data_IF_171206494411
#
_entry.id   IF_171206494411
#
_cell.length_a   1.000
_cell.length_b   1.000
_cell.length_c   1.000
_cell.angle_alpha   90.00
_cell.angle_beta   90.00
_cell.angle_gamma   90.00
#
_symmetry.space_group_name_H-M   'P 1'
#
loop_
_entity.id
_entity.type
_entity.pdbx_description
1 polymer ?
#
# COMPACT_ATOMS: atom_id res chain seq x y z
N UNK A 1 -19.65 6.21 -0.20
CA UNK A 1 -18.90 5.02 -1.05
C UNK A 1 -17.48 4.30 -0.45
N UNK A 2 -17.32 3.10 -0.50
CA UNK A 2 -16.15 2.52 -0.33
C UNK A 2 -15.53 2.86 -1.78
N UNK A 3 -13.95 3.03 -1.67
CA UNK A 3 -13.10 3.18 -2.91
C UNK A 3 -12.85 0.81 -3.28
N UNK A 4 -12.96 0.03 -2.05
CA UNK A 4 -12.62 -0.52 -2.61
C UNK A 4 -13.82 -1.96 -1.77
N UNK A 5 -14.17 -2.79 -2.26
CA UNK A 5 -14.70 -3.60 -1.49
C UNK A 5 -14.51 -5.06 -0.84
N UNK A 6 -14.86 -5.22 0.12
CA UNK A 6 -14.15 -6.74 0.96
C UNK A 6 -13.81 -5.92 2.18
N UNK A 7 -13.25 -5.11 2.37
CA UNK A 7 -13.03 -4.59 3.59
C UNK A 7 -13.36 -4.68 4.68
N UNK A 8 -12.95 -4.77 5.96
CA UNK A 8 -13.35 -4.81 7.16
C UNK A 8 -13.86 -3.34 7.64
N UNK A 9 -13.28 -2.48 7.43
CA UNK A 9 -12.87 -0.86 7.77
C UNK A 9 -12.56 0.03 6.43
N UNK A 10 -13.41 1.13 6.70
CA UNK A 10 -13.62 2.36 5.57
C UNK A 10 -11.97 2.73 5.67
N UNK A 11 -11.25 2.34 4.45
CA UNK A 11 -10.36 3.07 3.89
C UNK A 11 -10.09 3.81 2.58
N UNK A 12 -9.32 4.50 2.48
CA UNK A 12 -9.02 5.44 1.33
C UNK A 12 -7.37 5.76 0.64
N UNK A 13 -7.02 4.74 -0.03
CA UNK A 13 -6.03 4.36 -0.68
C UNK A 13 -5.32 5.78 -1.33
N UNK A 14 -4.31 6.38 -1.22
CA UNK A 14 -3.76 7.31 -2.43
C UNK A 14 -3.53 6.08 -3.52
N UNK A 15 -2.66 5.37 -3.49
CA UNK A 15 -2.16 5.04 -4.93
C UNK A 15 -2.86 3.07 -4.55
N UNK A 16 -3.71 2.52 -5.51
CA UNK A 16 -2.86 0.69 -5.62
C UNK A 16 -2.79 0.21 -7.01
N UNK A 17 -2.24 -0.78 -7.41
CA UNK A 17 -2.17 -1.68 -8.13
C UNK A 17 -2.68 -2.96 -8.00
N UNK A 18 -3.45 -3.50 -8.73
CA UNK A 18 -3.77 -4.63 -8.50
C UNK A 18 -3.64 -5.63 -9.76
N UNK A 19 -3.79 -6.55 -9.90
CA UNK A 19 -4.14 -7.87 -10.83
C UNK A 19 -4.80 -6.97 -11.79
N UNK A 20 -4.96 -7.11 -13.10
CA UNK A 20 -5.78 -6.66 -14.48
C UNK A 20 -6.81 -7.94 -14.64
N UNK A 21 -7.96 -7.92 -13.83
CA UNK A 21 -8.81 -9.03 -14.39
C UNK A 21 -9.26 -8.66 -15.66
N UNK A 22 -8.91 -9.79 -16.31
CA UNK A 22 -9.29 -9.81 -17.83
C UNK A 22 -11.03 -9.41 -17.85
N UNK A 23 -11.89 -10.16 -16.82
CA UNK A 23 -13.11 -9.60 -16.94
C UNK A 23 -13.96 -8.82 -16.22
N UNK A 24 -14.00 -7.47 -17.13
CA UNK A 24 -14.31 -6.12 -16.84
C UNK A 24 -14.87 -5.22 -15.59
N UNK A 25 -15.15 -5.58 -14.57
CA UNK A 25 -15.57 -5.39 -13.54
C UNK A 25 -15.37 -3.98 -12.79
N UNK A 26 -16.14 -2.93 -12.64
CA UNK A 26 -15.54 -1.81 -12.62
C UNK A 26 -15.20 -1.38 -10.72
N UNK A 27 -15.44 -2.56 -10.36
CA UNK A 27 -15.28 -2.23 -9.01
C UNK A 27 -13.83 -2.67 -8.42
N UNK A 28 -13.03 -2.20 -7.85
CA UNK A 28 -11.91 -2.64 -7.14
C UNK A 28 -11.98 -3.55 -5.45
N UNK A 29 -11.31 -4.58 -5.85
CA UNK A 29 -11.16 -5.40 -4.68
C UNK A 29 -9.90 -5.37 -3.45
N UNK A 30 -10.15 -5.70 -2.19
CA UNK A 30 -8.89 -6.00 -1.56
C UNK A 30 -8.04 -7.81 -2.35
N UNK A 31 -8.92 -8.10 -2.89
CA UNK A 31 -8.44 -9.66 -2.82
C UNK A 31 -7.64 -8.84 -4.09
N UNK A 32 -7.73 -8.52 -4.79
CA UNK A 32 -6.96 -8.10 -5.83
C UNK A 32 -5.41 -7.23 -6.11
N UNK A 33 -5.26 -6.38 -4.97
CA UNK A 33 -4.24 -5.59 -5.11
C UNK A 33 -3.13 -6.40 -4.43
N UNK A 34 -2.33 -5.68 -4.85
CA UNK A 34 -0.73 -6.30 -5.21
C UNK A 34 0.24 -5.19 -4.32
N UNK A 35 0.24 -4.07 -4.68
CA UNK A 35 0.88 -3.05 -4.24
C UNK A 35 0.64 -1.84 -3.62
N UNK A 36 0.66 -1.22 -2.74
CA UNK A 36 -0.12 0.00 -1.86
C UNK A 36 0.76 1.07 -1.60
N UNK A 37 0.51 2.48 -1.98
CA UNK A 37 1.29 3.90 -1.73
C UNK A 37 0.21 4.79 -1.78
N UNK A 38 1.06 5.65 -0.63
CA UNK A 38 0.91 6.54 0.25
C UNK A 38 1.72 8.32 -0.47
N UNK A 39 1.05 8.68 -0.54
CA UNK A 39 1.68 10.05 -0.50
C UNK A 39 1.33 11.29 0.18
N UNK A 40 2.25 11.84 0.80
CA UNK A 40 2.80 13.29 1.78
C UNK A 40 3.29 14.42 1.30
N UNK A 41 3.16 15.46 1.54
CA UNK A 41 3.81 16.29 1.08
C UNK A 41 5.16 17.23 2.51
N UNK A 42 4.93 16.01 3.49
CA UNK A 42 5.61 16.70 4.57
C UNK A 42 6.52 15.27 5.29
N UNK A 43 7.93 15.12 5.01
CA UNK A 43 8.79 14.14 5.61
C UNK A 43 8.21 13.95 6.99
N UNK A 44 8.03 14.91 8.03
CA UNK A 44 7.95 14.38 8.98
C UNK A 44 6.10 13.77 9.36
N UNK A 45 5.79 13.63 8.41
CA UNK A 45 4.53 12.67 8.26
C UNK A 45 4.16 11.00 7.57
N UNK A 46 6.18 10.92 7.51
CA UNK A 46 6.02 10.27 6.94
C UNK A 46 6.00 8.49 7.96
N UNK A 47 6.30 8.24 9.15
CA UNK A 47 5.80 7.63 10.03
C UNK A 47 4.31 7.43 10.43
N UNK A 48 3.81 8.53 10.11
CA UNK A 48 1.94 8.70 10.23
C UNK A 48 1.71 8.21 8.30
N UNK A 49 2.33 8.09 7.33
CA UNK A 49 1.96 7.85 6.58
C UNK A 49 2.34 5.89 6.32
N UNK A 50 3.46 5.57 7.39
CA UNK A 50 3.83 4.36 7.31
C UNK A 50 2.72 3.71 7.77
N UNK A 51 2.29 3.84 9.11
CA UNK A 51 1.22 3.23 9.95
C UNK A 51 -0.03 3.22 9.52
N UNK A 52 -0.68 4.45 8.54
CA UNK A 52 -2.18 4.21 7.71
C UNK A 52 -1.46 3.41 6.51
N UNK A 53 -0.21 2.72 5.74
CA UNK A 53 -0.10 1.57 5.23
C UNK A 53 0.02 0.24 5.52
N UNK A 54 0.45 0.45 7.03
CA UNK A 54 0.47 -0.86 7.84
C UNK A 54 -0.98 -1.49 7.64
N UNK A 55 -2.12 -0.53 8.28
CA UNK A 55 -3.30 -0.64 8.15
C UNK A 55 -4.46 -1.63 7.49
N UNK A 56 -3.62 -0.79 6.02
CA UNK A 56 -3.90 -1.85 4.64
C UNK A 56 -3.28 -2.90 4.28
N UNK A 57 -2.04 -3.06 4.82
CA UNK A 57 -1.56 -4.51 4.68
C UNK A 57 -2.00 -5.62 5.32
N UNK A 58 -2.89 -5.06 6.68
CA UNK A 58 -3.61 -6.01 7.56
C UNK A 58 -4.91 -6.32 6.63
N UNK A 59 -5.85 -5.43 5.99
CA UNK A 59 -6.75 -5.60 5.04
C UNK A 59 -6.31 -6.53 3.94
N UNK A 60 -5.25 -6.30 3.44
CA UNK A 60 -4.79 -7.17 2.04
C UNK A 60 -4.49 -8.31 2.86
N UNK A 61 -3.84 -9.00 4.04
CA UNK A 61 -3.72 -10.39 4.34
C UNK A 61 -4.67 -10.90 4.99
N UNK A 62 -5.83 -9.95 5.06
CA UNK A 62 -7.23 -10.75 5.38
C UNK A 62 -8.07 -11.51 3.81
N UNK A 63 -7.75 -10.64 3.05
CA UNK A 63 -8.37 -10.69 2.02
C UNK A 63 -7.48 -11.81 1.02
N UNK A 64 -6.44 -12.24 1.58
CA UNK A 64 -5.37 -13.35 0.67
C UNK A 64 -4.72 -13.65 1.70
N UNK A 65 -5.48 -14.63 2.12
CA UNK A 65 -4.97 -15.68 3.85
C UNK A 65 -3.54 -16.33 2.75
N UNK A 66 -3.36 -16.54 1.48
CA UNK A 66 -2.23 -17.28 1.20
C UNK A 66 -0.95 -16.04 0.94
N UNK A 67 -1.26 -15.15 0.81
CA UNK A 67 -0.10 -13.95 0.69
C UNK A 67 0.80 -13.87 1.66
N UNK A 68 2.12 -14.22 1.30
CA UNK A 68 3.70 -14.16 1.89
C UNK A 68 3.49 -12.88 2.89
N UNK A 69 3.96 -11.41 1.65
CA UNK A 69 4.41 -10.58 1.79
C UNK A 69 3.49 -9.23 1.02
N UNK A 70 3.29 -8.25 1.57
CA UNK A 70 2.84 -7.11 0.85
C UNK A 70 3.95 -6.01 -0.09
N UNK A 71 4.04 -5.64 -0.88
CA UNK A 71 4.73 -4.48 -1.25
C UNK A 71 3.73 -3.26 -1.06
N UNK A 72 4.53 -2.20 -0.20
CA UNK A 72 4.49 -0.31 -0.38
C UNK A 72 5.23 0.29 -0.05
N UNK A 73 5.03 1.50 -0.38
CA UNK A 73 5.95 2.82 -0.12
C UNK A 73 5.07 3.91 -0.03
N UNK A 74 5.67 4.94 0.51
CA UNK A 74 5.53 6.34 1.15
C UNK A 74 6.64 6.96 0.35
N UNK A 75 5.94 8.16 -0.70
CA UNK A 75 6.75 8.93 -1.47
C UNK A 75 6.34 10.64 -0.23
N UNK A 76 7.17 11.11 -0.45
CA UNK A 76 6.95 12.35 -0.26
C UNK A 76 8.56 13.41 -0.92
N UNK A 77 7.65 14.95 -1.01
CA UNK A 77 8.76 15.58 -1.76
C UNK A 77 9.26 14.65 -3.33
N UNK A 78 10.68 14.86 -3.51
CA UNK A 78 11.22 13.91 -4.59
C UNK A 78 11.99 12.51 -3.62
N UNK A 79 11.33 12.33 -2.66
CA UNK A 79 12.00 11.01 -1.60
C UNK A 79 10.80 9.84 -2.10
N UNK A 80 11.63 8.42 -2.16
CA UNK A 80 10.66 7.38 -1.70
C UNK A 80 11.30 6.27 -0.80
N UNK A 81 10.54 5.57 0.33
CA UNK A 81 10.58 4.58 1.04
C UNK A 81 9.88 3.54 0.71
N UNK A 82 10.16 2.26 0.06
CA UNK A 82 9.85 1.20 -0.68
C UNK A 82 9.82 -0.03 0.81
N UNK A 83 9.02 -0.84 1.04
CA UNK A 83 8.28 -1.45 2.31
C UNK A 83 7.77 -3.03 1.16
N UNK A 84 9.09 -3.78 2.05
CA UNK A 84 8.30 -5.52 2.17
C UNK A 84 7.82 -5.78 3.36
N UNK A 85 6.62 -6.24 3.43
CA UNK A 85 5.80 -6.79 4.66
C UNK A 85 5.23 -7.65 4.74
N UNK A 86 5.98 -8.98 6.00
CA UNK A 86 5.28 -10.27 5.81
C UNK A 86 4.30 -9.95 7.18
N UNK A 87 4.57 -11.45 7.89
CA UNK A 87 3.41 -11.46 8.88
C UNK A 87 4.25 -11.42 10.15
N UNK A 88 5.67 -11.02 10.25
CA UNK A 88 7.12 -10.94 11.52
C UNK A 88 7.05 -9.66 11.33
N UNK A 89 7.47 -9.28 9.87
CA UNK A 89 8.37 -7.78 10.26
C UNK A 89 8.00 -6.98 8.82
N UNK A 90 8.41 -6.05 8.85
CA UNK A 90 8.89 -5.08 7.74
C UNK A 90 10.31 -4.40 7.23
N UNK A 91 10.56 -4.50 6.40
CA UNK A 91 11.65 -3.93 5.62
C UNK A 91 11.86 -3.13 4.96
N UNK A 92 12.80 -2.37 5.26
CA UNK A 92 12.39 -1.05 4.31
C UNK A 92 13.82 -1.15 3.87
N UNK A 93 13.51 -0.11 2.52
CA UNK A 93 14.96 -0.01 1.00
C UNK A 93 15.54 1.10 2.58
N UNK A 94 15.30 2.40 3.08
CA UNK A 94 15.98 2.85 3.22
C UNK A 94 15.14 4.65 2.19
N UNK A 95 15.30 5.39 2.93
CA UNK A 95 14.88 6.59 1.78
C UNK A 95 16.09 6.99 0.66
N UNK A 96 15.10 6.66 -0.75
CA UNK A 96 15.95 7.13 -1.84
C UNK A 96 15.57 8.29 -2.54
N UNK A 97 16.32 8.52 -2.95
CA UNK A 97 15.99 10.23 -3.89
C UNK A 97 15.32 9.70 -5.51
N UNK A 98 13.99 10.45 -5.94
CA UNK A 98 13.26 9.97 -7.02
C UNK A 98 14.27 10.63 -8.21
N UNK A 99 15.21 11.80 -7.70
CA UNK A 99 15.85 12.65 -9.12
C UNK A 99 17.14 12.23 -9.21
N UNK A 100 18.00 11.91 -9.83
CA UNK A 100 18.99 11.64 -9.98
C UNK A 100 20.23 12.64 -9.52
N UNK A 101 21.15 12.19 -8.94
CA UNK A 101 22.26 12.74 -8.50
C UNK A 101 23.40 13.36 -9.40
#
# INVERSE_FOLDING_TARGET
>A
FNQLEGAKSRQKLDLFIEVADLAGGSKHHWRDIRVIGEFTKSAGLKGVKFHQLTRYIREIFYAQPLRRFVHGFVVHKLHAEFWVVDRSDAYSSGEISLIES
#
